data_IF_680620753350
#
_entry.id   IF_680620753350
#
_cell.length_a   1.000
_cell.length_b   1.000
_cell.length_c   1.000
_cell.angle_alpha   90.00
_cell.angle_beta   90.00
_cell.angle_gamma   90.00
#
_symmetry.space_group_name_H-M   'P 1'
#
loop_
_entity.id
_entity.type
_entity.pdbx_description
1 polymer ?
#
# COMPACT_ATOMS: atom_id res chain seq x y z
N UNK A 1 1.41 8.79 13.93
CA UNK A 1 0.80 8.22 12.70
C UNK A 1 0.62 7.04 13.74
N UNK A 2 -0.66 6.08 14.35
CA UNK A 2 -0.36 4.97 14.64
C UNK A 2 -0.76 4.08 13.65
N UNK A 3 0.58 3.11 13.84
CA UNK A 3 0.48 1.97 12.15
C UNK A 3 -0.36 1.84 12.16
N UNK A 4 -1.05 1.36 11.16
CA UNK A 4 -2.24 0.15 10.74
C UNK A 4 -1.41 -1.03 11.00
N UNK A 5 -1.79 -1.96 11.67
CA UNK A 5 -1.26 -2.98 11.91
C UNK A 5 -2.10 -4.12 11.30
N UNK A 6 -2.26 -4.12 9.92
CA UNK A 6 -3.05 -5.09 9.20
C UNK A 6 -3.32 -6.50 10.38
N UNK A 7 -4.82 -6.84 10.39
CA UNK A 7 -4.95 -8.05 11.10
C UNK A 7 -4.71 -9.24 10.28
N UNK A 8 -3.92 -9.82 11.26
CA UNK A 8 -3.63 -11.55 10.70
C UNK A 8 -4.95 -12.19 9.71
N UNK A 9 -4.50 -12.81 9.03
CA UNK A 9 -5.57 -13.77 8.09
C UNK A 9 -6.15 -14.89 9.23
N UNK A 10 -5.86 -14.80 10.27
CA UNK A 10 -6.90 -15.53 11.44
C UNK A 10 -7.94 -14.67 11.80
N UNK A 11 -7.11 -13.48 12.56
CA UNK A 11 -8.15 -12.95 12.87
C UNK A 11 -9.14 -11.89 11.78
N UNK A 12 -8.85 -12.11 10.53
CA UNK A 12 -9.96 -11.96 9.60
C UNK A 12 -10.99 -12.93 9.50
N UNK A 13 -10.82 -13.88 9.84
CA UNK A 13 -11.40 -15.03 9.40
C UNK A 13 -12.06 -15.37 10.65
N UNK A 14 -11.66 -15.16 11.99
CA UNK A 14 -12.57 -14.78 13.15
C UNK A 14 -13.36 -13.51 12.88
N UNK A 15 -13.41 -12.32 12.07
CA UNK A 15 -14.61 -11.93 12.24
C UNK A 15 -15.26 -11.55 11.05
N UNK A 16 -15.26 -12.67 9.73
CA UNK A 16 -15.85 -12.90 8.46
C UNK A 16 -16.81 -14.79 8.91
N UNK A 17 -16.42 -15.36 9.58
CA UNK A 17 -16.66 -16.42 10.58
C UNK A 17 -18.41 -16.27 10.33
N UNK A 18 -18.68 -17.64 10.48
CA UNK A 18 -20.65 -17.72 11.32
C UNK A 18 -20.69 -16.18 11.75
N UNK A 19 -21.75 -15.75 12.15
CA UNK A 19 -22.59 -15.01 12.72
C UNK A 19 -22.63 -14.93 14.07
N UNK A 20 -22.50 -15.71 14.49
CA UNK A 20 -22.30 -16.05 16.21
C UNK A 20 -20.87 -15.70 16.43
N UNK A 21 -19.67 -15.86 15.70
CA UNK A 21 -18.30 -15.71 15.93
C UNK A 21 -17.76 -14.01 15.39
N UNK A 22 -18.55 -13.49 14.42
CA UNK A 22 -18.70 -12.34 14.08
C UNK A 22 -19.36 -11.12 15.19
N UNK A 23 -20.29 -11.89 15.99
CA UNK A 23 -21.01 -11.20 17.18
C UNK A 23 -19.70 -10.95 18.22
N UNK A 24 -19.08 -12.47 18.41
CA UNK A 24 -17.90 -12.76 19.49
C UNK A 24 -16.99 -12.05 18.54
N UNK A 25 -16.55 -11.48 17.74
CA UNK A 25 -15.20 -10.15 17.45
C UNK A 25 -15.40 -9.38 18.07
N UNK A 26 -16.76 -8.50 19.30
CA UNK A 26 -16.83 -7.71 20.06
C UNK A 26 -16.07 -8.40 21.35
N UNK A 27 -16.41 -10.02 21.49
CA UNK A 27 -15.86 -10.65 23.02
C UNK A 27 -14.49 -10.82 22.85
N UNK A 28 -13.58 -10.66 21.78
CA UNK A 28 -12.48 -10.63 21.46
C UNK A 28 -11.62 -9.82 20.98
N UNK A 29 -12.52 -8.67 21.39
CA UNK A 29 -11.68 -7.08 21.80
C UNK A 29 -11.89 -6.00 20.48
N UNK A 30 -12.05 -6.54 19.67
CA UNK A 30 -12.32 -6.17 18.34
C UNK A 30 -13.09 -5.20 18.30
N UNK A 31 -12.90 -3.67 17.80
CA UNK A 31 -13.52 -2.62 17.77
C UNK A 31 -14.26 -2.53 16.62
N UNK A 32 -15.55 -1.82 16.72
CA UNK A 32 -17.09 -2.25 15.85
C UNK A 32 -16.85 -1.25 14.51
N UNK A 33 -15.14 -0.05 13.88
CA UNK A 33 -14.78 0.21 13.17
C UNK A 33 -13.90 -0.58 12.38
N UNK A 34 -13.27 -1.61 13.24
CA UNK A 34 -12.39 -2.86 12.56
C UNK A 34 -12.86 -4.09 11.94
N UNK A 35 -14.38 -4.71 12.31
CA UNK A 35 -15.17 -5.54 12.24
C UNK A 35 -15.81 -5.15 11.01
N UNK A 36 -16.50 -3.70 11.21
CA UNK A 36 -17.18 -3.03 9.66
C UNK A 36 -16.11 -2.69 8.29
N UNK A 37 -14.96 -2.34 8.64
CA UNK A 37 -13.71 -2.44 8.04
C UNK A 37 -13.93 -3.96 7.14
N UNK A 38 -13.34 -4.75 7.94
CA UNK A 38 -13.21 -6.06 7.42
C UNK A 38 -14.17 -6.74 6.78
N UNK A 39 -15.76 -6.81 7.30
CA UNK A 39 -16.22 -7.33 6.74
C UNK A 39 -16.68 -6.35 5.13
N UNK A 40 -16.76 -5.11 5.12
CA UNK A 40 -16.85 -4.43 3.86
C UNK A 40 -15.80 -4.69 2.98
N UNK A 41 -14.75 -5.22 3.36
CA UNK A 41 -13.21 -5.49 2.07
C UNK A 41 -13.66 -7.04 2.28
N UNK A 42 -14.74 -8.03 2.54
CA UNK A 42 -14.70 -9.08 2.56
C UNK A 42 -15.82 -9.30 1.13
N UNK A 43 -16.92 -8.21 1.85
CA UNK A 43 -17.87 -8.52 0.87
C UNK A 43 -17.45 -7.44 -0.34
N UNK A 44 -16.68 -6.81 -0.80
CA UNK A 44 -16.66 -6.41 -2.39
C UNK A 44 -15.51 -7.29 -2.95
N UNK A 45 -14.31 -8.15 -1.95
CA UNK A 45 -13.23 -8.77 -2.58
C UNK A 45 -13.84 -10.17 -2.71
N UNK A 46 -14.63 -10.51 -2.16
CA UNK A 46 -14.88 -12.23 -2.06
C UNK A 46 -13.74 -12.52 -0.47
N UNK A 47 -12.87 -12.26 -0.27
CA UNK A 47 -11.68 -12.45 0.22
C UNK A 47 -11.17 -11.65 1.76
N UNK A 48 -11.23 -12.72 2.36
CA UNK A 48 -10.29 -12.79 3.62
C UNK A 48 -9.21 -11.83 3.61
N UNK A 49 -8.29 -12.58 3.05
CA UNK A 49 -7.21 -11.70 3.15
C UNK A 49 -6.99 -10.21 2.56
N UNK A 50 -5.93 -9.73 3.42
CA UNK A 50 -5.60 -8.11 2.23
C UNK A 50 -4.69 -8.07 2.10
N UNK A 51 -4.05 -8.23 0.71
CA UNK A 51 -2.64 -7.68 0.24
C UNK A 51 -3.04 -6.40 -0.01
N UNK A 52 -3.37 -5.57 0.18
CA UNK A 52 -2.85 -4.37 -0.16
C UNK A 52 -1.92 -3.59 0.74
N UNK A 53 -1.28 -4.05 1.91
CA UNK A 53 0.48 -3.81 1.61
C UNK A 53 1.45 -4.10 0.73
N UNK A 54 0.56 -4.98 -0.06
CA UNK A 54 2.13 -4.99 -1.34
C UNK A 54 1.76 -4.73 -2.39
N UNK A 55 0.56 -4.03 -2.55
CA UNK A 55 -0.16 -2.78 -3.90
C UNK A 55 0.72 -1.43 -3.95
N UNK A 56 1.77 -1.44 -3.87
CA UNK A 56 2.77 0.07 -4.23
C UNK A 56 2.20 0.62 -5.55
N UNK A 57 2.14 1.48 -6.07
CA UNK A 57 2.69 2.10 -7.23
C UNK A 57 3.62 1.51 -7.47
N UNK A 58 3.28 0.66 -9.16
CA UNK A 58 4.00 0.28 -10.03
C UNK A 58 5.44 1.28 -10.33
N UNK A 59 6.79 0.92 -9.97
CA UNK A 59 7.91 2.12 -10.65
C UNK A 59 7.83 1.57 -11.85
N UNK A 60 7.93 2.99 -13.10
CA UNK A 60 7.94 2.81 -14.24
C UNK A 60 9.70 2.68 -14.52
N UNK A 61 10.25 3.31 -14.23
CA UNK A 61 11.61 3.78 -14.20
C UNK A 61 12.54 2.40 -13.20
N UNK A 62 13.99 2.31 -13.73
CA UNK A 62 14.66 1.36 -12.88
C UNK A 62 14.98 2.37 -11.58
N UNK A 63 16.07 1.93 -10.39
CA UNK A 63 16.18 2.18 -9.29
C UNK A 63 17.49 2.94 -10.11
N UNK A 64 18.31 2.61 -10.46
CA UNK A 64 19.40 2.92 -11.26
C UNK A 64 19.27 4.67 -12.25
N UNK A 65 18.16 4.45 -12.81
CA UNK A 65 17.59 5.68 -13.61
C UNK A 65 17.05 6.82 -12.67
N UNK A 66 16.29 6.67 -11.64
CA UNK A 66 15.41 7.36 -10.79
C UNK A 66 16.75 7.62 -9.92
N UNK A 67 17.97 7.30 -9.47
CA UNK A 67 19.07 7.76 -8.94
C UNK A 67 20.42 8.76 -9.88
N UNK A 68 19.98 8.55 -11.43
CA UNK A 68 20.74 9.28 -11.90
C UNK A 68 19.86 10.53 -12.49
N UNK A 69 18.41 10.64 -12.72
CA UNK A 69 17.68 11.23 -12.83
C UNK A 69 17.38 12.52 -11.07
N UNK A 70 17.97 12.14 -10.02
CA UNK A 70 17.78 12.94 -8.77
C UNK A 70 18.96 14.06 -8.76
N UNK A 71 20.68 13.12 -9.65
CA UNK A 71 21.68 13.59 -9.32
C UNK A 71 21.77 15.09 -10.19
N UNK A 72 20.66 14.93 -12.19
CA UNK A 72 20.84 15.53 -12.86
C UNK A 72 19.89 16.99 -11.89
N UNK A 73 18.59 16.90 -11.53
CA UNK A 73 17.69 17.72 -10.66
C UNK A 73 18.72 18.22 -10.01
N UNK A 74 19.24 17.26 -9.07
CA UNK A 74 20.33 18.22 -7.52
C UNK A 74 21.35 19.18 -8.42
N UNK A 75 21.88 18.55 -9.74
CA UNK A 75 23.20 19.50 -10.28
C UNK A 75 22.08 20.72 -10.87
N UNK A 76 21.21 20.39 -11.10
CA UNK A 76 20.52 21.73 -12.00
C UNK A 76 19.24 22.09 -11.67
N UNK A 77 19.05 22.45 -10.73
CA UNK A 77 17.47 22.64 -10.28
C UNK A 77 16.66 23.80 -11.40
N UNK A 78 17.09 24.59 -11.99
CA UNK A 78 16.18 24.96 -13.04
C UNK A 78 16.36 24.85 -14.47
N UNK A 79 16.70 23.62 -14.47
CA UNK A 79 16.51 22.69 -16.03
C UNK A 79 15.53 22.73 -16.17
N UNK A 80 15.12 22.84 -17.79
CA UNK A 80 14.16 22.80 -18.18
C UNK A 80 14.02 21.26 -18.69
N UNK A 81 12.94 20.42 -19.02
CA UNK A 81 12.57 19.39 -19.29
C UNK A 81 13.57 18.90 -20.32
N UNK A 82 13.73 19.49 -21.92
CA UNK A 82 14.85 19.14 -22.63
C UNK A 82 16.21 18.88 -22.34
N UNK A 83 16.41 19.79 -21.20
CA UNK A 83 17.65 19.95 -20.92
C UNK A 83 18.20 18.94 -19.57
N UNK A 84 17.13 18.26 -19.20
CA UNK A 84 17.37 17.14 -18.48
C UNK A 84 16.95 15.71 -19.17
N UNK A 85 16.32 15.93 -20.09
CA UNK A 85 16.59 14.88 -20.76
C UNK A 85 17.76 14.47 -21.62
N UNK A 86 18.68 15.26 -22.55
CA UNK A 86 19.77 15.61 -22.69
C UNK A 86 20.30 14.92 -22.31
N UNK A 87 20.70 15.57 -20.85
CA UNK A 87 21.51 15.25 -19.47
C UNK A 87 21.45 13.43 -19.52
N UNK A 88 20.11 13.23 -19.25
CA UNK A 88 19.86 12.03 -19.26
C UNK A 88 20.05 10.92 -20.25
N UNK A 89 20.09 11.74 -21.30
CA UNK A 89 20.35 10.20 -22.44
C UNK A 89 22.12 10.34 -22.88
N UNK A 90 22.75 11.61 -22.20
CA UNK A 90 24.08 11.57 -22.79
C UNK A 90 25.20 10.39 -22.15
N UNK A 91 24.42 9.52 -21.14
CA UNK A 91 25.26 8.68 -20.42
C UNK A 91 26.04 9.84 -19.32
N UNK A 92 27.00 8.96 -18.54
CA UNK A 92 28.02 9.47 -18.28
C UNK A 92 29.43 8.99 -19.01
#
# INVERSE_FOLDING_TARGET
MAGYQDLSEFERHVIVGPREIAFGAMKFGFSRTTISRVYREYRESGKTSNLRHRCGRKKIMQERDQRRLTRIIKRNRRAIFAQIDADFTDGP
#
